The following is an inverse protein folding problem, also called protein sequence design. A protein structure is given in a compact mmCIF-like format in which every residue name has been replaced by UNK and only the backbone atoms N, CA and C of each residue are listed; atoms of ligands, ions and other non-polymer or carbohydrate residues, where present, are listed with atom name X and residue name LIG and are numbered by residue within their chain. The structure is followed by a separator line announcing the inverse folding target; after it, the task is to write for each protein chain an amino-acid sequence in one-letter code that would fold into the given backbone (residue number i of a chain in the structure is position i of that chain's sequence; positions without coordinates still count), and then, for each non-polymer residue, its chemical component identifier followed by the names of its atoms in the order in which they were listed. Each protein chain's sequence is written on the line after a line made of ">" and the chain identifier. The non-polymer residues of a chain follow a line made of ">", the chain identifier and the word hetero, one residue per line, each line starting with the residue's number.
data_IF_981071612512
#
_entry.id   IF_981071612512
#
_cell.length_a   1.000
_cell.length_b   1.000
_cell.length_c   1.000
_cell.angle_alpha   90.00
_cell.angle_beta   90.00
_cell.angle_gamma   90.00
#
_symmetry.space_group_name_H-M   'P 1'
#
loop_
_entity.id
_entity.type
_entity.pdbx_description
1 polymer ?
#
# COMPACT_ATOMS: atom_id res chain seq x y z
N UNK A 1 3.46 9.72 -4.73
CA UNK A 1 2.90 9.35 -3.58
C UNK A 1 3.05 7.68 -3.83
N UNK A 2 3.02 7.47 -2.28
CA UNK A 2 3.62 6.07 -2.40
C UNK A 2 2.35 5.20 -2.30
N UNK A 3 1.70 4.60 -2.48
CA UNK A 3 0.25 3.28 -2.50
C UNK A 3 0.87 1.94 -2.01
N UNK A 4 -0.04 2.27 -0.79
CA UNK A 4 0.56 0.84 0.02
C UNK A 4 -0.97 0.09 -0.39
N UNK A 5 -0.64 -0.81 -1.45
CA UNK A 5 -1.32 -2.19 -2.18
C UNK A 5 -1.39 -3.73 -1.25
N UNK A 6 -2.30 -3.85 -0.43
CA UNK A 6 -2.80 -5.25 0.00
C UNK A 6 -3.71 -6.05 -0.64
N UNK A 7 -2.83 -7.03 -1.95
CA UNK A 7 -2.90 -7.90 -2.14
C UNK A 7 -3.79 -9.47 -1.59
N UNK A 8 -4.27 -10.07 -1.83
CA UNK A 8 -5.11 -11.45 -2.13
C UNK A 8 -4.92 -12.54 -2.85
N UNK A 9 -3.84 -13.11 -2.65
CA UNK A 9 -3.37 -14.38 -3.49
C UNK A 9 -4.40 -15.48 -3.38
N UNK A 10 -4.54 -16.43 -4.56
CA UNK A 10 -5.47 -17.44 -4.67
C UNK A 10 -4.69 -18.21 -3.62
N UNK A 11 -3.62 -18.70 -2.91
CA UNK A 11 -2.81 -19.07 -1.69
C UNK A 11 -3.57 -18.64 -0.37
N UNK A 12 -4.56 -17.56 -0.48
CA UNK A 12 -4.87 -16.87 0.88
C UNK A 12 -3.40 -16.35 1.52
N UNK A 13 -2.48 -15.92 0.80
CA UNK A 13 -1.61 -14.71 0.89
C UNK A 13 -1.99 -13.52 0.99
N UNK A 14 -2.11 -13.00 2.19
CA UNK A 14 -1.99 -11.18 2.15
C UNK A 14 -0.59 -11.14 1.94
N UNK A 15 -0.44 -10.20 0.30
CA UNK A 15 1.26 -9.74 0.34
C UNK A 15 0.36 -7.81 0.22
N UNK A 16 1.64 -7.60 0.98
CA UNK A 16 1.28 -5.38 0.52
C UNK A 16 2.62 -5.11 -0.02
N UNK A 17 2.45 -4.57 -0.69
CA UNK A 17 2.96 -3.78 -2.29
C UNK A 17 3.22 -2.40 -1.92
N UNK A 18 4.68 -1.77 -1.92
CA UNK A 18 5.05 -0.51 -1.48
C UNK A 18 4.68 -0.03 -3.16
N UNK A 19 3.93 1.23 -4.12
CA UNK A 19 4.14 1.29 -5.10
C UNK A 19 3.84 2.77 -5.26
N UNK A 20 5.17 3.23 -5.75
CA UNK A 20 5.22 4.55 -6.17
C UNK A 20 4.71 4.76 -7.08
N UNK A 21 3.17 6.00 -7.51
CA UNK A 21 2.83 6.33 -7.99
C UNK A 21 2.15 7.83 -7.71
N UNK A 22 1.57 8.94 -8.91
CA UNK A 22 1.02 9.84 -9.31
C UNK A 22 -0.70 9.47 -9.01
N UNK A 23 -0.90 8.21 -9.32
CA UNK A 23 -2.48 8.00 -9.33
C UNK A 23 -2.79 6.52 -9.13
N UNK A 24 -3.98 6.44 -8.56
CA UNK A 24 -4.53 4.85 -8.78
C UNK A 24 -4.15 3.78 -9.54
N UNK A 25 -4.66 4.88 -10.75
CA UNK A 25 -4.37 3.54 -12.21
C UNK A 25 -2.92 3.77 -12.36
N UNK A 26 -1.91 4.40 -12.62
CA UNK A 26 -0.63 4.00 -12.24
C UNK A 26 0.21 2.94 -11.57
N UNK A 27 -0.55 3.24 -9.92
CA UNK A 27 -0.44 2.25 -9.02
C UNK A 27 -0.57 0.95 -9.41
N UNK A 28 -1.74 0.78 -10.18
CA UNK A 28 -2.36 -0.59 -10.85
C UNK A 28 -1.33 -0.65 -11.40
N UNK A 29 -1.00 -0.56 -12.38
CA UNK A 29 -0.15 -0.83 -13.81
C UNK A 29 1.62 -1.03 -13.25
N UNK A 30 2.04 -0.39 -12.15
CA UNK A 30 3.24 -0.66 -11.53
C UNK A 30 3.02 -1.72 -10.65
N UNK A 31 1.99 -2.37 -10.00
CA UNK A 31 1.87 -3.00 -9.09
C UNK A 31 1.99 -4.42 -10.01
N UNK A 32 1.04 -4.55 -10.98
CA UNK A 32 0.66 -5.70 -12.14
C UNK A 32 2.11 -6.24 -12.78
N UNK A 33 2.80 -5.27 -13.28
CA UNK A 33 4.72 -4.77 -13.88
C UNK A 33 5.09 -6.01 -12.91
N UNK A 34 5.04 -5.31 -11.38
CA UNK A 34 5.74 -6.10 -10.13
C UNK A 34 5.51 -7.38 -10.23
N UNK A 35 3.93 -8.09 -10.12
CA UNK A 35 3.59 -9.56 -10.21
C UNK A 35 4.03 -10.27 -11.08
N UNK A 36 4.27 -11.37 -10.78
CA UNK A 36 4.65 -12.53 -11.74
C UNK A 36 3.45 -12.65 -12.53
N UNK A 37 3.47 -13.18 -13.85
CA UNK A 37 2.51 -13.58 -14.88
C UNK A 37 1.84 -13.91 -14.27
N UNK A 38 1.34 -15.46 -13.28
CA UNK A 38 0.98 -16.08 -12.77
C UNK A 38 -0.23 -15.40 -11.61
N UNK A 39 0.32 -14.30 -11.46
CA UNK A 39 -0.59 -13.76 -10.34
C UNK A 39 -0.87 -12.38 -10.63
N UNK A 40 -1.23 -12.11 -12.37
CA UNK A 40 -1.38 -11.26 -12.90
C UNK A 40 -2.97 -11.15 -13.10
N UNK A 41 -3.17 -12.45 -13.58
CA UNK A 41 -4.63 -12.77 -13.65
C UNK A 41 -5.64 -12.94 -12.47
N UNK A 42 -4.97 -13.63 -11.27
CA UNK A 42 -5.85 -13.90 -10.16
C UNK A 42 -5.24 -13.38 -9.17
N UNK A 43 -5.60 -12.12 -9.09
CA UNK A 43 -5.13 -11.49 -7.67
C UNK A 43 -6.63 -11.02 -7.14
N UNK A 44 -6.65 -10.37 -5.81
CA UNK A 44 -7.83 -9.45 -5.40
C UNK A 44 -6.95 -8.81 -4.66
N UNK A 45 -7.28 -7.53 -4.92
CA UNK A 45 -7.00 -6.11 -4.36
C UNK A 45 -7.87 -6.08 -3.12
N UNK A 46 -7.47 -6.77 -1.73
CA UNK A 46 -8.10 -6.42 -0.12
C UNK A 46 -8.26 -5.00 0.08
N UNK A 47 -6.97 -4.26 -0.05
CA UNK A 47 -7.07 -3.08 0.73
C UNK A 47 -5.76 -2.27 -0.37
N UNK A 48 -6.29 -0.78 -0.89
CA UNK A 48 -5.15 0.12 -1.06
C UNK A 48 -5.59 1.47 -0.60
N UNK A 49 -4.37 1.92 -0.09
CA UNK A 49 -4.10 2.83 0.71
C UNK A 49 -2.87 3.58 0.07
N UNK A 50 -3.18 4.90 0.64
CA UNK A 50 -1.90 5.72 0.26
C UNK A 50 -1.10 5.85 1.33
N UNK A 51 0.14 5.43 1.47
CA UNK A 51 1.07 5.38 2.34
C UNK A 51 1.46 6.66 2.56
N UNK A 52 0.65 7.40 3.53
CA UNK A 52 0.24 9.16 4.01
C UNK A 52 1.63 8.79 5.18
N UNK A 53 2.54 7.94 5.29
CA UNK A 53 3.51 7.79 6.43
C UNK A 53 4.72 8.68 6.35
N UNK A 54 4.95 9.71 5.41
CA UNK A 54 5.67 10.84 4.84
C UNK A 54 4.69 12.23 5.14
N UNK A 55 3.94 12.33 5.02
CA UNK A 55 2.49 13.02 6.16
C UNK A 55 3.03 12.68 7.46
N UNK A 56 3.45 13.21 8.03
CA UNK A 56 4.07 13.13 9.91
C UNK A 56 2.76 13.20 9.89
N UNK A 57 2.59 11.91 11.19
CA UNK A 57 2.24 12.22 12.26
C UNK A 57 2.49 13.12 12.82
N UNK A 58 2.04 14.38 13.10
CA UNK A 58 2.46 15.28 13.99
C UNK A 58 1.19 15.09 14.81
N UNK A 59 2.15 13.69 15.81
CA UNK A 59 0.98 14.03 17.41
C UNK A 59 1.11 15.14 17.53
N UNK A 60 -0.42 15.61 17.56
CA UNK A 60 -1.02 17.08 18.16
C UNK A 60 -1.09 16.37 19.71
N UNK A 61 -0.58 15.73 20.72
CA UNK A 61 -0.81 15.45 21.91
C UNK A 61 0.77 15.74 22.47
N UNK A 62 1.91 16.78 22.65
CA UNK A 62 2.55 17.01 23.38
C UNK A 62 2.73 16.17 24.93
N UNK A 63 3.13 14.95 24.62
CA UNK A 63 3.38 14.42 25.92
C UNK A 63 3.71 15.57 27.12
N UNK A 64 3.13 16.11 27.62
CA UNK A 64 3.64 17.08 29.09
C UNK A 64 3.25 15.83 30.21
N UNK A 65 4.76 14.89 30.10
CA UNK A 65 5.02 14.36 31.10
C UNK A 65 6.32 15.56 31.53
N UNK A 66 6.01 16.26 33.10
CA UNK A 66 6.71 17.25 33.72
C UNK A 66 6.09 17.17 35.17
N UNK A 67 6.97 16.41 36.04
CA UNK A 67 6.61 16.63 37.54
C UNK A 67 5.91 17.38 37.99
#
# INVERSE_FOLDING_TARGET
>A
MTYLIEILTEEKKKQTFRVEAGSETEAKERLKLRLPPHKRESFTIASMKIDMSTVSDEDPYGVFGGE
#
